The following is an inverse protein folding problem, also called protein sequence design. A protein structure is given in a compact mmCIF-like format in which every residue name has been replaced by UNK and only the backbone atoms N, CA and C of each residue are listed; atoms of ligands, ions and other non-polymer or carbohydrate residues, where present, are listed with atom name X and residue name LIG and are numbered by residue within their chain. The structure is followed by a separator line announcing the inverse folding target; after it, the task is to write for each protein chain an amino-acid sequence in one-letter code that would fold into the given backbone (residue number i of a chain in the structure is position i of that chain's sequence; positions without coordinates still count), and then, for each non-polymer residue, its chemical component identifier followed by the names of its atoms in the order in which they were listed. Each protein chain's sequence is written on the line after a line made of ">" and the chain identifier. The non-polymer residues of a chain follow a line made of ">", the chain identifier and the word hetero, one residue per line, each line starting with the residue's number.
data_IF_812159145340
#
_entry.id   IF_812159145340
#
_cell.length_a   1.000
_cell.length_b   1.000
_cell.length_c   1.000
_cell.angle_alpha   90.00
_cell.angle_beta   90.00
_cell.angle_gamma   90.00
#
_symmetry.space_group_name_H-M   'P 1'
#
loop_
_entity.id
_entity.type
_entity.pdbx_description
1 polymer ?
#
# COMPACT_ATOMS: atom_id res chain seq x y z
N UNK A 1 17.27 32.77 -5.36
CA UNK A 1 16.60 33.20 -4.01
C UNK A 1 15.15 32.44 -4.11
N UNK A 2 15.18 31.12 -4.11
CA UNK A 2 13.65 31.38 -3.76
C UNK A 2 12.56 31.68 -2.84
N UNK A 3 11.85 32.42 -3.36
CA UNK A 3 10.88 33.07 -2.61
C UNK A 3 9.97 32.00 -1.63
N UNK A 4 9.84 31.73 -0.38
CA UNK A 4 9.01 31.06 0.62
C UNK A 4 8.11 31.19 0.24
N UNK A 5 7.42 30.09 -0.64
CA UNK A 5 5.78 29.84 -1.02
C UNK A 5 4.70 29.98 0.05
N UNK A 6 5.07 30.05 0.99
CA UNK A 6 4.88 29.79 2.37
C UNK A 6 4.24 31.38 2.85
N UNK A 7 5.33 31.97 2.65
CA UNK A 7 5.52 33.57 3.05
C UNK A 7 4.88 34.34 1.93
N UNK A 8 5.14 34.03 1.04
CA UNK A 8 4.47 34.33 -0.18
C UNK A 8 2.90 34.18 -0.47
N UNK A 9 2.31 33.00 0.02
CA UNK A 9 0.65 32.82 0.68
C UNK A 9 0.44 33.74 1.60
N UNK A 10 0.79 34.66 1.94
CA UNK A 10 1.44 35.34 3.69
C UNK A 10 0.64 33.90 5.16
N UNK A 11 1.19 32.95 4.55
CA UNK A 11 1.43 31.97 6.17
C UNK A 11 2.75 32.58 6.63
N UNK A 12 2.69 33.08 7.78
CA UNK A 12 4.11 33.43 8.35
C UNK A 12 4.64 32.71 9.57
N UNK A 13 3.93 31.55 10.37
CA UNK A 13 4.01 30.94 11.03
C UNK A 13 3.57 29.22 10.30
N UNK A 14 4.23 28.35 10.21
CA UNK A 14 3.94 27.22 9.41
C UNK A 14 3.56 26.00 10.29
N UNK A 15 3.79 26.02 11.95
CA UNK A 15 3.74 25.39 12.52
C UNK A 15 2.10 25.86 13.52
N UNK A 16 2.25 26.83 13.19
CA UNK A 16 0.54 27.09 13.70
C UNK A 16 -0.18 26.75 12.75
N UNK A 17 0.44 26.83 11.14
CA UNK A 17 -0.87 26.18 10.10
C UNK A 17 -1.13 25.02 10.15
N UNK A 18 -0.18 24.29 10.00
CA UNK A 18 -0.24 22.67 10.20
C UNK A 18 -1.01 22.54 11.84
N UNK A 19 -0.94 22.96 12.59
CA UNK A 19 -1.61 22.72 13.93
C UNK A 19 -3.04 22.96 13.71
N UNK A 20 -3.29 23.87 13.39
CA UNK A 20 -4.89 24.39 13.12
C UNK A 20 -5.36 23.57 11.91
N UNK A 21 -4.80 23.12 11.21
CA UNK A 21 -5.47 21.83 10.14
C UNK A 21 -5.18 20.42 10.03
N UNK A 22 -4.40 20.28 10.47
CA UNK A 22 -4.11 18.15 10.95
C UNK A 22 -4.09 17.85 12.31
N UNK A 23 -3.89 19.01 13.37
CA UNK A 23 -4.83 18.36 14.71
C UNK A 23 -6.06 18.05 14.75
N UNK A 24 -6.44 16.91 15.08
CA UNK A 24 -7.58 16.12 15.43
C UNK A 24 -7.62 15.87 16.93
N UNK A 25 -8.78 15.86 17.87
CA UNK A 25 -8.93 15.10 18.31
C UNK A 25 -9.45 13.92 18.88
N UNK A 26 -9.60 13.52 17.23
CA UNK A 26 -9.85 11.75 17.33
C UNK A 26 -8.91 11.07 17.86
N UNK A 27 -9.56 10.30 18.67
CA UNK A 27 -8.88 8.87 19.40
C UNK A 27 -8.85 7.72 18.47
N UNK A 28 -7.53 7.77 17.88
CA UNK A 28 -6.93 6.23 17.56
C UNK A 28 -6.42 5.53 18.06
N UNK A 29 -7.43 4.92 18.33
CA UNK A 29 -6.89 3.52 19.08
C UNK A 29 -6.65 2.17 18.52
N UNK A 30 -5.45 1.79 18.22
CA UNK A 30 -5.34 0.24 17.21
C UNK A 30 -6.37 -1.02 17.73
N UNK A 31 -6.83 -1.00 19.13
CA UNK A 31 -7.21 -1.83 19.76
C UNK A 31 -9.33 -1.90 19.05
N UNK A 32 -9.55 -0.73 18.56
CA UNK A 32 -10.83 -0.45 17.59
C UNK A 32 -10.82 -0.76 16.52
N UNK A 33 -9.91 -1.06 15.71
CA UNK A 33 -9.70 -1.55 14.34
C UNK A 33 -10.26 -2.65 13.97
N UNK A 34 -11.60 -2.53 13.52
CA UNK A 34 -12.31 -4.03 12.74
C UNK A 34 -11.57 -4.53 11.44
N UNK A 35 -11.64 -5.47 10.88
CA UNK A 35 -11.63 -5.69 9.53
C UNK A 35 -11.88 -5.22 8.89
N UNK A 36 -13.12 -4.77 8.59
CA UNK A 36 -14.10 -3.72 7.93
C UNK A 36 -13.51 -2.07 7.40
N UNK A 37 -12.51 -2.06 8.33
CA UNK A 37 -12.08 -0.56 8.45
C UNK A 37 -10.92 -0.18 7.61
N UNK A 38 -10.62 -1.25 6.72
CA UNK A 38 -9.51 -1.78 5.68
C UNK A 38 -10.37 -0.73 4.46
N UNK A 39 -11.80 -0.77 4.29
CA UNK A 39 -12.48 -0.55 3.44
C UNK A 39 -12.56 1.26 3.48
N UNK A 40 -12.48 1.71 4.30
CA UNK A 40 -12.78 3.12 4.96
C UNK A 40 -11.64 3.88 4.32
N UNK A 41 -12.08 4.50 3.32
CA UNK A 41 -10.65 5.31 2.37
C UNK A 41 -9.71 6.64 3.38
N UNK A 42 -10.10 6.36 4.60
CA UNK A 42 -9.29 7.35 5.26
C UNK A 42 -7.93 6.38 5.87
N UNK A 43 -8.47 5.35 5.78
CA UNK A 43 -7.14 3.83 6.55
C UNK A 43 -7.12 3.04 5.13
N UNK A 44 -7.10 3.26 3.96
CA UNK A 44 -6.77 2.74 2.70
C UNK A 44 -5.32 2.64 2.26
N UNK A 45 -4.87 3.54 3.03
CA UNK A 45 -2.62 4.03 2.92
C UNK A 45 -2.64 3.54 3.97
N UNK A 46 -2.88 3.71 5.29
CA UNK A 46 -1.99 2.89 6.34
C UNK A 46 -2.35 1.50 6.65
N UNK A 47 -3.20 1.05 6.08
CA UNK A 47 -3.42 -0.55 5.94
C UNK A 47 -2.14 -1.20 5.03
N UNK A 48 -1.95 -0.22 3.87
CA UNK A 48 -0.93 -0.86 2.69
C UNK A 48 0.11 -0.63 3.62
N UNK A 49 0.85 0.18 4.80
CA UNK A 49 1.76 0.53 5.60
C UNK A 49 1.99 -0.82 6.60
N UNK A 50 0.50 -1.08 7.24
CA UNK A 50 0.19 -2.27 8.01
C UNK A 50 0.78 -3.22 7.08
N UNK A 51 0.33 -3.75 6.21
CA UNK A 51 0.37 -5.41 5.57
C UNK A 51 2.03 -5.41 5.02
N UNK A 52 2.95 -3.76 4.65
CA UNK A 52 4.29 -3.88 4.66
C UNK A 52 5.40 -3.67 5.70
N UNK A 53 4.87 -3.59 6.87
CA UNK A 53 5.70 -3.24 8.58
C UNK A 53 5.87 -4.41 8.58
N UNK A 54 6.77 -5.25 9.35
CA UNK A 54 7.11 -6.62 9.88
C UNK A 54 7.15 -6.31 11.84
N UNK A 55 6.62 -6.55 12.39
CA UNK A 55 5.94 -6.72 13.33
C UNK A 55 7.21 -7.04 14.39
N UNK A 56 7.05 -5.86 15.36
CA UNK A 56 8.17 -6.02 16.50
C UNK A 56 9.24 -5.12 16.12
N UNK A 57 9.12 -4.48 14.60
CA UNK A 57 10.21 -3.76 13.94
C UNK A 57 9.92 -2.48 14.70
N UNK A 58 11.29 -1.26 14.26
CA UNK A 58 11.00 0.32 14.85
C UNK A 58 10.94 1.03 13.89
N UNK A 59 9.84 1.85 13.89
CA UNK A 59 8.76 2.27 12.86
C UNK A 59 9.07 3.98 13.09
N UNK A 60 9.83 4.97 11.95
CA UNK A 60 9.46 6.49 11.89
C UNK A 60 8.12 6.76 11.10
N UNK A 61 7.61 7.32 11.89
CA UNK A 61 6.28 8.31 10.97
C UNK A 61 6.75 9.88 11.09
N UNK A 62 7.20 10.06 10.00
CA UNK A 62 7.38 11.74 9.13
C UNK A 62 6.28 12.30 8.74
N UNK A 63 5.81 13.23 9.58
CA UNK A 63 4.39 14.20 9.42
C UNK A 63 3.09 13.24 9.94
N UNK A 64 3.40 12.83 11.38
CA UNK A 64 2.97 12.01 12.34
C UNK A 64 1.31 12.49 12.24
N UNK A 65 1.54 13.87 12.37
CA UNK A 65 -0.12 14.05 12.46
C UNK A 65 -0.69 13.90 13.76
N UNK A 66 -2.06 13.36 13.98
CA UNK A 66 -2.25 12.89 15.21
C UNK A 66 -2.47 11.40 15.51
N UNK A 67 -1.37 10.80 14.80
CA UNK A 67 -0.73 9.60 14.60
C UNK A 67 -1.42 8.06 13.88
N UNK A 68 -1.87 8.81 12.99
CA UNK A 68 -2.97 7.21 12.03
C UNK A 68 -1.91 5.53 12.13
N UNK A 69 -0.65 5.82 12.32
CA UNK A 69 -0.25 4.82 12.12
C UNK A 69 -0.02 3.73 13.77
N UNK A 70 -0.94 4.49 14.60
CA UNK A 70 -1.13 3.87 15.60
C UNK A 70 -1.24 2.63 15.61
N UNK A 71 -2.09 1.86 14.51
CA UNK A 71 -2.75 0.78 14.70
C UNK A 71 -1.54 -0.68 13.85
N UNK A 72 -0.69 -0.06 13.82
CA UNK A 72 0.69 -0.39 14.12
C UNK A 72 0.94 -0.94 15.19
N UNK A 73 0.89 -0.52 15.81
CA UNK A 73 1.08 -1.22 17.72
C UNK A 73 0.37 -2.53 18.16
N UNK A 74 -0.43 -3.03 17.34
CA UNK A 74 -0.86 -4.53 17.23
C UNK A 74 0.10 -5.47 16.63
N UNK A 75 1.15 -5.10 15.93
CA UNK A 75 1.89 -5.41 15.30
C UNK A 75 3.42 -5.92 16.39
N UNK A 76 3.08 -5.11 17.81
CA UNK A 76 4.63 -4.97 18.66
C UNK A 76 5.34 -3.99 18.10
N UNK A 77 5.24 -3.10 17.09
CA UNK A 77 6.03 -2.18 16.90
C UNK A 77 6.43 -1.11 17.57
N UNK A 78 7.74 -0.52 17.73
CA UNK A 78 8.29 1.14 18.11
C UNK A 78 7.98 1.63 17.52
N UNK A 79 7.15 2.54 17.43
CA UNK A 79 6.79 3.70 16.59
C UNK A 79 6.87 4.76 17.19
N UNK A 80 8.05 5.83 16.63
CA UNK A 80 7.93 6.95 16.58
C UNK A 80 6.92 7.98 15.19
N UNK A 81 7.36 9.36 16.28
CA UNK A 81 6.78 10.14 15.28
C UNK A 81 7.51 11.39 15.23
N UNK A 82 7.65 12.25 13.97
CA UNK A 82 8.15 13.73 13.67
C UNK A 82 6.95 14.28 13.11
N UNK A 83 6.89 15.49 13.71
CA UNK A 83 6.21 16.50 12.94
C UNK A 83 6.35 18.27 13.26
N UNK A 84 6.30 19.20 12.15
CA UNK A 84 6.31 20.35 12.71
C UNK A 84 5.71 20.86 13.74
N UNK A 85 4.60 20.73 13.92
CA UNK A 85 3.72 21.14 15.24
C UNK A 85 4.16 20.24 16.60
N UNK A 86 4.05 20.49 17.50
CA UNK A 86 4.57 20.20 18.55
C UNK A 86 3.18 19.34 19.36
N UNK A 87 2.29 19.81 19.21
CA UNK A 87 0.55 19.41 19.32
C UNK A 87 0.13 18.31 18.38
N UNK A 88 0.45 18.17 17.06
CA UNK A 88 0.45 16.82 16.55
C UNK A 88 1.52 15.61 16.90
N UNK A 89 2.51 15.89 17.13
CA UNK A 89 3.64 15.30 17.95
C UNK A 89 3.24 14.43 19.07
N UNK A 90 2.56 15.78 19.99
CA UNK A 90 1.77 15.37 21.37
C UNK A 90 0.41 14.26 20.97
N UNK A 91 -0.39 14.55 20.38
CA UNK A 91 -1.74 13.73 20.06
C UNK A 91 -0.94 12.46 19.03
N UNK A 92 0.24 12.15 18.61
CA UNK A 92 0.44 10.76 18.30
C UNK A 92 0.86 10.24 19.55
N UNK A 93 1.28 10.72 20.31
CA UNK A 93 2.27 10.50 21.84
C UNK A 93 0.67 9.36 22.59
N UNK A 94 -0.34 10.71 22.55
CA UNK A 94 -1.76 10.02 23.18
C UNK A 94 -2.21 9.05 22.60
N UNK A 95 -2.68 9.13 21.25
CA UNK A 95 -3.06 7.40 19.96
C UNK A 95 -2.02 6.69 20.12
N UNK A 96 -0.69 6.50 21.25
CA UNK A 96 0.07 5.18 21.22
C UNK A 96 1.07 5.29 20.98
N UNK A 97 1.73 6.10 20.53
CA UNK A 97 3.63 6.33 19.78
C UNK A 97 4.19 5.72 20.91
N UNK A 98 5.17 5.88 20.78
CA UNK A 98 6.24 5.54 21.87
C UNK A 98 7.05 7.19 21.95
N UNK A 99 7.19 7.86 20.66
CA UNK A 99 8.07 9.20 20.90
C UNK A 99 7.32 9.77 20.01
N UNK A 100 7.48 11.38 20.11
CA UNK A 100 6.38 12.31 19.67
C UNK A 100 7.61 13.51 19.57
N UNK A 101 8.25 13.81 18.42
CA UNK A 101 8.96 14.74 18.37
C UNK A 101 8.54 15.87 17.44
N UNK A 102 8.80 17.77 18.04
CA UNK A 102 8.56 18.07 16.86
C UNK A 102 9.76 18.75 16.35
N UNK A 103 10.42 18.56 14.80
CA UNK A 103 11.21 18.35 13.94
C UNK A 103 11.35 19.19 12.92
N UNK A 104 12.08 19.43 11.96
CA UNK A 104 12.78 19.60 10.27
C UNK A 104 12.57 18.49 10.22
N UNK A 105 12.11 17.46 9.08
CA UNK A 105 12.44 16.50 8.19
C UNK A 105 13.57 16.45 7.66
N UNK A 106 13.87 17.90 7.29
CA UNK A 106 15.39 18.23 6.81
C UNK A 106 16.52 17.44 7.90
N UNK A 107 15.98 17.84 9.07
CA UNK A 107 17.16 17.54 9.99
C UNK A 107 16.44 16.56 11.16
N UNK A 108 16.34 15.07 10.92
CA UNK A 108 15.68 14.21 12.03
C UNK A 108 16.61 13.96 13.39
N UNK A 109 16.39 14.41 14.46
CA UNK A 109 16.11 13.95 15.63
C UNK A 109 16.82 12.67 16.40
N UNK A 110 17.54 11.99 14.96
CA UNK A 110 17.67 10.75 15.66
C UNK A 110 18.65 10.10 15.09
N UNK A 111 19.93 9.15 15.80
CA UNK A 111 20.94 8.70 15.20
C UNK A 111 20.97 8.04 13.68
N UNK A 112 21.92 7.72 13.24
CA UNK A 112 22.43 7.01 11.64
C UNK A 112 21.68 5.66 12.27
N UNK A 113 20.76 5.11 11.29
CA UNK A 113 20.09 3.71 11.53
C UNK A 113 19.43 3.36 12.56
N UNK A 114 18.43 4.02 12.90
CA UNK A 114 17.64 3.91 14.40
C UNK A 114 16.76 3.31 13.62
N UNK A 115 16.09 3.12 12.65
CA UNK A 115 14.75 2.59 12.09
C UNK A 115 14.71 1.34 11.03
N UNK A 116 14.19 0.05 11.24
CA UNK A 116 13.68 -0.68 10.27
C UNK A 116 12.40 -0.26 9.32
N UNK A 117 11.38 0.95 9.25
CA UNK A 117 10.71 1.52 8.82
C UNK A 117 11.33 3.17 9.26
N UNK A 118 10.87 3.54 7.77
CA UNK A 118 10.55 4.99 7.73
C UNK A 118 8.84 4.96 6.73
N UNK A 119 8.42 5.64 7.48
CA UNK A 119 6.92 5.96 7.20
C UNK A 119 6.86 7.64 6.57
N UNK A 120 5.82 8.09 5.57
CA UNK A 120 5.46 8.95 5.48
C UNK A 120 4.35 8.85 4.32
N UNK A 121 3.30 9.57 4.94
CA UNK A 121 2.02 9.33 4.28
C UNK A 121 1.23 10.81 4.34
N UNK A 122 0.78 11.48 3.04
CA UNK A 122 0.96 12.69 2.23
C UNK A 122 1.59 13.75 3.31
N UNK A 123 2.64 13.91 3.23
CA UNK A 123 3.89 14.87 3.72
C UNK A 123 4.76 15.39 2.86
N UNK A 124 5.07 14.40 1.47
CA UNK A 124 5.72 15.10 0.28
C UNK A 124 5.48 15.81 -0.38
N UNK A 125 3.80 15.95 -0.60
CA UNK A 125 3.66 17.50 -1.32
C UNK A 125 4.08 18.45 -0.55
N UNK A 126 3.79 18.47 1.16
CA UNK A 126 3.49 19.75 1.64
C UNK A 126 5.65 20.07 2.11
N UNK A 127 6.23 19.34 1.34
CA UNK A 127 8.06 19.73 1.55
C UNK A 127 8.18 20.24 -0.07
N UNK A 128 8.88 21.69 0.42
CA UNK A 128 9.24 22.52 -0.83
C UNK A 128 10.27 21.61 -1.74
N UNK A 129 10.59 21.40 -2.84
CA UNK A 129 10.95 21.06 -4.35
C UNK A 129 12.70 21.31 -3.81
N UNK A 130 12.81 22.06 -2.76
CA UNK A 130 14.51 22.10 -2.71
C UNK A 130 14.78 21.64 -2.01
N UNK A 131 13.83 21.04 -0.47
CA UNK A 131 14.60 20.10 0.85
C UNK A 131 14.08 19.07 0.73
N UNK A 132 13.29 18.15 -0.68
CA UNK A 132 13.10 17.54 -0.50
C UNK A 132 14.10 16.50 -0.42
N UNK A 133 15.13 16.80 -2.00
CA UNK A 133 16.37 16.10 -1.42
C UNK A 133 17.08 15.46 0.54
N UNK A 134 16.83 16.73 0.93
CA UNK A 134 17.88 16.70 2.27
C UNK A 134 16.75 15.67 3.22
N UNK A 135 15.31 15.89 2.64
CA UNK A 135 14.63 14.58 3.88
C UNK A 135 15.15 13.35 2.90
N UNK A 136 15.00 13.23 2.11
CA UNK A 136 15.49 12.11 1.34
C UNK A 136 16.73 11.60 2.03
N UNK A 137 17.89 12.15 2.30
CA UNK A 137 19.20 12.15 2.89
C UNK A 137 19.10 11.68 4.23
N UNK A 138 18.44 12.82 5.00
CA UNK A 138 17.72 12.25 6.23
C UNK A 138 17.24 10.63 6.31
N UNK A 139 15.95 10.38 5.88
CA UNK A 139 15.25 8.82 5.53
C UNK A 139 16.49 8.23 5.20
N UNK A 140 17.60 8.36 4.35
CA UNK A 140 18.34 6.99 4.43
C UNK A 140 19.33 7.27 5.73
N UNK A 141 19.86 8.12 6.07
CA UNK A 141 20.62 8.21 6.81
C UNK A 141 20.08 7.27 8.28
N UNK A 142 18.78 7.70 8.87
CA UNK A 142 17.94 7.19 9.86
C UNK A 142 17.52 5.55 10.03
N UNK A 143 17.64 5.65 8.23
CA UNK A 143 17.28 3.91 8.08
C UNK A 143 18.61 2.97 8.10
N UNK A 144 18.30 1.67 8.78
CA UNK A 144 19.31 0.93 9.48
C UNK A 144 19.69 0.47 7.75
N UNK A 145 20.84 -0.72 7.64
CA UNK A 145 21.26 -1.21 6.58
C UNK A 145 19.98 -2.19 6.46
N UNK A 146 19.51 -2.81 4.85
CA UNK A 146 18.19 -3.42 4.12
C UNK A 146 17.26 -2.81 4.76
N UNK A 147 17.09 -1.44 5.54
CA UNK A 147 15.75 -0.69 5.78
C UNK A 147 14.95 -0.59 4.86
N UNK A 148 13.39 -0.14 5.07
CA UNK A 148 12.22 0.12 4.06
C UNK A 148 11.55 1.18 4.65
N UNK A 149 11.86 2.24 3.41
CA UNK A 149 10.94 3.38 3.24
C UNK A 149 9.49 3.01 2.82
N UNK A 150 8.71 4.01 3.10
CA UNK A 150 7.01 3.48 2.49
C UNK A 150 6.55 4.94 2.43
N UNK A 151 6.21 5.13 1.35
CA UNK A 151 5.55 6.45 1.00
C UNK A 151 4.26 6.02 0.51
N UNK A 152 3.27 7.08 1.01
CA UNK A 152 1.83 7.56 0.04
C UNK A 152 2.52 9.05 -0.15
N UNK A 153 2.08 9.36 -1.60
CA UNK A 153 2.68 10.63 -2.13
C UNK A 153 1.28 11.54 -3.16
N UNK A 154 0.79 12.07 -3.06
CA UNK A 154 0.15 13.18 -3.67
C UNK A 154 0.94 13.75 -4.67
N UNK A 155 0.24 13.26 -5.93
CA UNK A 155 0.79 13.68 -6.94
C UNK A 155 -0.30 14.88 -7.59
N UNK A 156 0.85 15.67 -8.67
CA UNK A 156 -0.08 16.70 -9.56
C UNK A 156 -0.14 16.38 -10.97
N UNK A 157 -0.81 17.15 -11.93
CA UNK A 157 -1.05 16.85 -13.31
C UNK A 157 -0.43 18.44 -13.12
N UNK A 158 1.13 18.47 -14.07
CA UNK A 158 1.36 19.74 -14.11
C UNK A 158 1.07 20.36 -16.12
N UNK A 159 0.79 19.19 -16.56
CA UNK A 159 -0.14 19.72 -17.76
C UNK A 159 -1.95 20.35 -17.70
N UNK A 160 -2.20 20.20 -16.38
CA UNK A 160 -3.58 20.84 -16.02
C UNK A 160 -3.24 22.18 -15.29
N UNK A 161 -2.23 22.60 -14.52
CA UNK A 161 -1.93 23.51 -13.47
C UNK A 161 -1.14 24.36 -13.94
N UNK A 162 -1.42 25.44 -13.58
CA UNK A 162 -0.28 26.68 -13.33
C UNK A 162 0.90 25.90 -12.33
N UNK A 163 2.01 26.64 -13.17
CA UNK A 163 3.18 26.85 -12.25
C UNK A 163 3.03 27.34 -10.97
N UNK A 164 3.45 27.10 -9.55
CA UNK A 164 3.71 27.68 -8.89
C UNK A 164 3.92 29.42 -8.56
N UNK A 165 5.29 29.52 -9.68
CA UNK A 165 5.30 31.08 -10.18
C UNK A 165 4.65 31.74 -11.25
N UNK A 166 3.46 31.35 -11.69
CA UNK A 166 2.44 32.17 -12.53
C UNK A 166 1.52 31.82 -11.85
N UNK A 167 1.20 31.40 -10.45
CA UNK A 167 0.14 32.28 -9.47
C UNK A 167 0.26 33.61 -9.40
N UNK A 168 -0.31 33.84 -8.95
CA UNK A 168 -0.83 35.61 -8.54
C UNK A 168 -0.64 35.30 -6.75
N UNK A 169 0.02 36.12 -5.77
CA UNK A 169 -0.28 36.16 -4.42
C UNK A 169 -1.35 35.44 -3.83
N UNK A 170 -2.61 35.87 -4.49
CA UNK A 170 -4.12 35.61 -3.81
C UNK A 170 -4.26 33.85 -4.37
N UNK A 171 -4.08 33.71 -5.82
CA UNK A 171 -4.16 32.39 -6.38
C UNK A 171 -3.12 31.53 -5.63
N UNK A 172 -2.29 31.82 -4.95
CA UNK A 172 -1.02 30.90 -4.19
C UNK A 172 -1.86 30.71 -3.22
N UNK A 173 -2.28 31.57 -2.23
CA UNK A 173 -2.75 31.71 -0.80
C UNK A 173 -3.91 30.94 -0.98
N UNK A 174 -5.00 30.77 -2.09
CA UNK A 174 -5.94 29.98 -1.95
C UNK A 174 -5.44 28.56 -1.94
N UNK A 175 -4.46 27.97 -2.87
CA UNK A 175 -4.12 26.83 -3.69
C UNK A 175 -3.47 26.65 -1.92
N UNK A 176 -2.64 26.84 -1.67
CA UNK A 176 -1.98 27.08 -0.57
C UNK A 176 -2.79 26.84 1.05
N UNK A 177 -4.03 27.37 1.17
CA UNK A 177 -4.59 27.48 2.09
C UNK A 177 -5.38 25.93 2.59
N UNK A 178 -5.81 25.82 1.29
CA UNK A 178 -6.99 24.51 1.39
C UNK A 178 -6.42 23.32 2.17
N UNK A 179 -5.15 23.19 1.06
CA UNK A 179 -4.28 21.69 1.36
C UNK A 179 -2.74 21.95 1.72
N UNK A 180 -2.41 22.94 1.67
CA UNK A 180 -0.46 23.24 2.30
C UNK A 180 0.49 22.75 1.30
N UNK A 181 0.11 22.44 0.20
CA UNK A 181 0.60 21.52 -0.83
C UNK A 181 1.63 23.29 -1.36
N UNK A 182 2.61 22.75 -1.35
CA UNK A 182 4.57 23.81 -2.31
C UNK A 182 5.17 22.98 -2.40
N UNK A 183 5.14 21.61 -3.00
CA UNK A 183 6.11 21.02 -3.38
C UNK A 183 5.29 19.52 -4.24
N UNK A 184 4.16 19.54 -4.90
CA UNK A 184 3.59 18.31 -5.87
C UNK A 184 4.71 18.08 -6.85
N UNK A 185 4.45 16.76 -6.96
CA UNK A 185 5.34 16.93 -8.34
C UNK A 185 4.30 15.30 -8.80
N UNK A 186 4.81 15.25 -10.25
CA UNK A 186 4.27 14.24 -10.90
C UNK A 186 4.24 12.57 -10.71
N UNK A 187 3.43 11.63 -10.84
CA UNK A 187 3.65 10.49 -10.16
C UNK A 187 5.34 10.00 -10.60
N UNK A 188 5.63 10.04 -11.99
CA UNK A 188 6.93 9.34 -12.43
C UNK A 188 7.99 10.03 -11.77
N UNK A 189 7.58 11.76 -11.37
CA UNK A 189 8.97 12.48 -10.62
C UNK A 189 9.55 11.56 -9.39
N UNK A 190 8.39 11.17 -8.73
CA UNK A 190 8.62 10.99 -7.47
C UNK A 190 9.63 9.90 -7.62
N UNK A 191 9.33 8.47 -8.02
CA UNK A 191 10.09 7.10 -8.48
C UNK A 191 11.63 7.90 -9.06
N UNK A 192 12.13 8.84 -9.93
CA UNK A 192 13.26 9.45 -10.25
C UNK A 192 14.02 9.96 -9.28
N UNK A 193 13.16 10.60 -8.47
CA UNK A 193 13.70 11.34 -7.32
C UNK A 193 14.13 10.32 -5.96
N UNK A 194 13.47 9.36 -5.81
CA UNK A 194 13.85 8.38 -4.93
C UNK A 194 14.96 7.69 -4.98
N UNK A 195 15.68 6.72 -6.93
CA UNK A 195 15.87 6.52 -7.09
C UNK A 195 17.39 7.25 -6.94
N UNK A 196 17.78 8.36 -6.67
CA UNK A 196 18.85 9.19 -6.66
C UNK A 196 19.69 9.10 -5.27
N UNK A 197 18.75 8.11 -4.39
CA UNK A 197 19.10 8.09 -3.20
C UNK A 197 18.93 6.12 -2.62
N UNK A 198 18.20 5.43 -3.54
CA UNK A 198 18.23 4.00 -3.37
C UNK A 198 18.03 3.30 -4.59
N UNK A 199 18.61 2.49 -4.41
CA UNK A 199 19.02 1.52 -5.59
C UNK A 199 17.90 0.55 -6.20
N UNK A 200 17.12 0.53 -5.06
CA UNK A 200 15.71 -0.24 -5.33
C UNK A 200 14.43 0.53 -4.98
N UNK A 201 13.70 1.05 -6.01
CA UNK A 201 12.55 1.41 -5.79
C UNK A 201 11.23 1.16 -6.48
N UNK A 202 10.48 0.63 -5.79
CA UNK A 202 8.94 -0.06 -6.09
C UNK A 202 8.01 1.39 -6.14
N UNK A 203 7.17 2.01 -7.34
CA UNK A 203 5.77 2.30 -7.01
C UNK A 203 4.60 1.70 -7.70
N UNK A 204 3.77 2.23 -7.10
CA UNK A 204 2.57 2.12 -7.91
C UNK A 204 1.29 3.17 -7.83
N UNK A 205 1.17 3.61 -9.23
CA UNK A 205 -0.04 4.45 -8.96
C UNK A 205 -1.11 4.26 -8.71
N UNK A 206 -2.41 5.22 -8.05
CA UNK A 206 -3.21 4.82 -7.29
C UNK A 206 -4.69 6.29 -7.16
N UNK A 207 -5.27 5.07 -8.47
CA UNK A 207 -6.70 6.60 -8.68
C UNK A 207 -7.63 6.58 -7.61
N UNK A 208 -7.28 6.73 -6.11
CA UNK A 208 -8.30 7.50 -5.48
C UNK A 208 -8.59 8.91 -5.30
N UNK A 209 -9.81 8.78 -6.03
CA UNK A 209 -10.45 10.72 -5.65
C UNK A 209 -10.93 10.35 -4.19
N UNK A 210 -9.42 11.00 -4.11
CA UNK A 210 -9.56 11.43 -2.19
C UNK A 210 -10.85 11.76 -2.29
N UNK A 211 -12.34 11.37 -2.06
CA UNK A 211 -13.27 11.65 -1.12
C UNK A 211 -14.21 11.06 -0.40
N UNK A 212 -13.87 11.55 0.85
CA UNK A 212 -14.62 10.72 2.03
C UNK A 212 -15.72 11.43 1.45
N UNK A 213 -17.06 11.94 2.28
CA UNK A 213 -17.83 12.48 2.76
C UNK A 213 -17.60 14.13 3.03
N UNK A 214 -16.46 14.00 3.94
CA UNK A 214 -15.67 15.38 4.04
C UNK A 214 -15.04 15.99 3.41
N UNK A 215 -14.17 15.06 2.83
CA UNK A 215 -13.37 15.69 1.31
C UNK A 215 -14.23 16.46 -0.04
N UNK A 216 -15.49 15.64 -0.11
CA UNK A 216 -16.75 16.11 -1.31
C UNK A 216 -17.12 17.18 -0.59
N UNK A 217 -17.63 17.46 0.71
CA UNK A 217 -18.25 18.75 1.30
C UNK A 217 -16.66 20.19 1.50
N UNK A 218 -15.89 19.76 2.00
CA UNK A 218 -14.89 20.88 1.42
C UNK A 218 -14.58 21.15 0.28
N UNK A 219 -14.45 20.06 -1.18
CA UNK A 219 -14.26 20.70 -2.22
C UNK A 219 -15.34 21.32 -2.86
N UNK A 220 -16.67 21.12 -2.61
CA UNK A 220 -17.57 22.34 -2.89
C UNK A 220 -17.43 23.60 -2.16
N UNK A 221 -16.86 23.20 -0.95
CA UNK A 221 -17.13 24.69 0.37
C UNK A 221 -15.52 25.85 0.24
N UNK A 222 -14.17 24.80 -0.40
CA UNK A 222 -12.91 25.36 -0.27
C UNK A 222 -12.26 25.54 -1.78
N UNK A 223 -13.04 24.84 -2.68
CA UNK A 223 -12.27 24.53 -3.56
C UNK A 223 -13.50 24.97 -4.65
N UNK A 224 -14.71 25.61 -4.32
CA UNK A 224 -16.00 26.01 -5.46
C UNK A 224 -16.10 24.96 -6.37
N UNK A 225 -15.76 23.58 -6.52
CA UNK A 225 -16.51 22.37 -7.29
C UNK A 225 -17.42 22.48 -7.86
N UNK A 226 -17.79 22.23 -8.94
CA UNK A 226 -19.96 22.09 -9.02
C UNK A 226 -20.61 21.25 -8.84
N UNK A 227 -20.40 20.58 -7.54
CA UNK A 227 -21.33 19.23 -7.33
C UNK A 227 -22.71 19.84 -7.05
N UNK A 228 -23.50 19.01 -7.02
CA UNK A 228 -25.07 18.42 -6.72
C UNK A 228 -25.10 19.19 -5.51
N UNK A 229 -26.22 20.33 -5.35
CA UNK A 229 -26.33 20.78 -3.89
C UNK A 229 -27.32 19.97 -3.10
N UNK A 230 -28.25 18.72 -3.63
CA UNK A 230 -28.79 18.11 -2.86
C UNK A 230 -27.71 17.25 -2.81
N UNK A 231 -26.73 16.77 -3.32
CA UNK A 231 -25.78 15.46 -3.16
C UNK A 231 -25.23 16.18 -1.78
N UNK A 232 -24.64 17.64 -1.57
CA UNK A 232 -23.66 18.15 -0.62
C UNK A 232 -24.59 18.25 1.00
N UNK A 233 -25.59 18.51 0.47
CA UNK A 233 -26.71 18.46 1.66
C UNK A 233 -26.78 17.34 1.80
N UNK A 234 -26.75 16.46 1.79
CA UNK A 234 -27.34 14.83 2.00
C UNK A 234 -25.47 14.43 2.94
N UNK A 235 -24.72 14.59 2.04
CA UNK A 235 -23.26 14.78 3.11
C UNK A 235 -23.23 15.32 4.11
N UNK A 236 -23.91 15.95 4.29
CA UNK A 236 -23.77 17.26 5.71
C UNK A 236 -24.81 16.72 6.31
N UNK A 237 -25.91 15.84 5.91
CA UNK A 237 -27.15 15.19 7.08
C UNK A 237 -26.69 13.80 7.51
N UNK A 238 -25.30 13.45 7.03
CA UNK A 238 -24.39 11.75 7.59
C UNK A 238 -24.83 11.65 8.60
N UNK A 239 -24.99 11.11 9.50
CA UNK A 239 -24.76 10.80 10.75
C UNK A 239 -23.31 10.40 11.04
N UNK A 240 -22.57 9.37 12.16
CA UNK A 240 -21.48 8.71 12.44
C UNK A 240 -21.51 7.92 11.80
N UNK A 241 -22.60 6.97 11.72
CA UNK A 241 -22.69 5.60 11.12
C UNK A 241 -22.98 5.16 9.44
N UNK A 242 -23.49 6.64 9.14
CA UNK A 242 -23.97 6.67 7.76
C UNK A 242 -22.84 7.15 7.04
N UNK A 243 -21.89 8.28 7.59
CA UNK A 243 -20.19 8.59 7.11
C UNK A 243 -19.71 7.71 6.83
N UNK A 244 -19.33 7.00 7.86
CA UNK A 244 -18.40 5.58 7.61
C UNK A 244 -19.23 4.63 7.16
N UNK A 245 -20.11 4.40 6.62
CA UNK A 245 -20.97 3.47 6.09
C UNK A 245 -20.67 4.14 3.99
N UNK A 246 -20.75 5.14 3.82
CA UNK A 246 -20.46 5.80 2.56
C UNK A 246 -19.33 5.74 2.62
N UNK A 247 -17.79 6.52 3.43
CA UNK A 247 -16.99 6.11 3.43
C UNK A 247 -16.48 5.05 2.78
N UNK A 248 -16.45 4.25 3.22
CA UNK A 248 -16.15 2.76 3.25
C UNK A 248 -16.79 2.01 1.87
N UNK A 249 -17.45 2.63 1.55
CA UNK A 249 -18.31 2.33 0.09
C UNK A 249 -17.74 3.16 -0.85
N UNK A 250 -17.45 4.25 -0.52
CA UNK A 250 -15.71 5.10 -1.43
C UNK A 250 -14.53 4.12 -1.67
N UNK A 251 -14.43 3.80 -0.30
CA UNK A 251 -13.04 3.16 -0.81
C UNK A 251 -12.77 1.84 -0.78
N UNK A 252 -14.13 1.08 -1.25
CA UNK A 252 -14.22 -0.18 -1.79
C UNK A 252 -14.17 0.91 -3.63
N UNK A 253 -15.32 0.99 -3.72
CA UNK A 253 -15.32 1.53 -5.29
C UNK A 253 -14.18 2.35 -5.83
N UNK A 254 -13.23 2.94 -5.11
CA UNK A 254 -12.13 3.77 -5.34
C UNK A 254 -11.12 2.71 -5.34
N UNK A 255 -11.11 1.82 -4.52
CA UNK A 255 -10.02 0.77 -4.54
C UNK A 255 -10.19 -0.08 -5.76
N UNK A 256 -11.33 -0.73 -6.02
CA UNK A 256 -11.94 -1.21 -7.18
C UNK A 256 -11.64 -0.61 -8.71
N UNK A 257 -11.88 0.49 -8.39
CA UNK A 257 -11.25 1.76 -9.66
C UNK A 257 -9.53 1.16 -9.98
N UNK A 258 -8.72 1.62 -8.94
CA UNK A 258 -7.20 1.45 -8.62
C UNK A 258 -7.00 0.42 -9.46
N UNK A 259 -7.78 -1.48 -9.24
CA UNK A 259 -7.28 -2.19 -9.22
C UNK A 259 -7.96 -2.74 -10.58
N UNK A 260 -8.68 -2.22 -11.36
CA UNK A 260 -9.06 -2.38 -12.83
C UNK A 260 -8.29 -1.66 -13.60
N UNK A 261 -7.33 -0.59 -12.83
CA UNK A 261 -6.48 0.04 -13.65
C UNK A 261 -7.20 1.20 -14.56
N UNK A 262 -8.74 1.59 -14.05
CA UNK A 262 -9.12 2.21 -14.79
C UNK A 262 -8.37 3.85 -14.46
N UNK A 263 -8.38 4.44 -15.62
CA UNK A 263 -7.58 5.40 -15.76
C UNK A 263 -8.64 7.03 -15.72
N UNK A 264 -8.49 7.37 -15.09
CA UNK A 264 -9.79 8.57 -14.31
C UNK A 264 -8.91 9.73 -14.89
N UNK A 265 -10.19 10.59 -15.33
CA UNK A 265 -9.63 12.20 -15.26
C UNK A 265 -8.40 12.51 -14.47
N UNK A 266 -7.44 13.11 -14.40
CA UNK A 266 -6.11 13.13 -13.64
C UNK A 266 -6.64 13.74 -11.96
N UNK A 267 -7.60 14.20 -11.95
CA UNK A 267 -7.74 14.24 -10.46
C UNK A 267 -7.09 13.78 -9.31
N UNK A 268 -6.78 13.62 -8.08
CA UNK A 268 -6.60 12.72 -7.34
C UNK A 268 -5.73 11.68 -7.47
N UNK A 269 -4.47 12.01 -8.22
CA UNK A 269 -3.51 10.93 -8.21
C UNK A 269 -2.54 10.75 -7.50
N UNK A 270 -2.30 9.14 -6.79
CA UNK A 270 -1.53 9.41 -5.64
C UNK A 270 -0.46 7.79 -5.71
N UNK A 271 0.32 7.88 -5.71
CA UNK A 271 1.72 6.81 -5.40
C UNK A 271 1.93 6.78 -3.87
N UNK A 272 1.90 4.61 -4.38
CA UNK A 272 2.36 4.00 -2.87
C UNK A 272 4.06 3.99 -3.72
N UNK A 273 4.52 4.45 -2.68
CA UNK A 273 6.10 3.82 -3.01
C UNK A 273 7.14 3.15 -2.15
N UNK A 274 7.81 2.27 -2.53
CA UNK A 274 8.60 1.67 -1.48
C UNK A 274 10.31 1.88 -2.04
N UNK A 275 10.88 2.05 -1.19
CA UNK A 275 12.81 1.82 -1.34
C UNK A 275 13.45 1.27 -0.08
N UNK A 276 14.57 0.81 -0.85
CA UNK A 276 15.34 0.43 0.14
C UNK A 276 16.84 0.37 -0.39
N UNK A 277 18.07 0.25 0.36
CA UNK A 277 19.71 -0.31 -0.35
C UNK A 277 19.40 -1.81 -0.03
N UNK A 278 18.65 -2.37 -0.10
CA UNK A 278 18.97 -3.69 -0.09
C UNK A 278 17.95 -4.60 -1.08
N UNK A 279 17.37 -5.55 -1.84
CA UNK A 279 16.38 -5.84 -2.86
C UNK A 279 15.28 -6.02 -1.97
N UNK A 280 13.88 -5.16 -2.42
CA UNK A 280 12.69 -5.08 -1.95
C UNK A 280 11.89 -6.42 -1.83
N UNK A 281 10.66 -6.47 -0.93
CA UNK A 281 10.25 -7.51 -0.94
C UNK A 281 9.08 -7.58 -1.52
N UNK A 282 8.02 -8.17 -1.22
CA UNK A 282 6.77 -8.57 -2.58
C UNK A 282 6.10 -6.66 -2.12
N UNK A 283 5.80 -6.34 -3.39
CA UNK A 283 4.79 -4.62 -3.32
C UNK A 283 3.81 -4.41 -2.04
N UNK A 284 2.77 -5.17 -1.73
CA UNK A 284 2.09 -5.56 -1.05
C UNK A 284 1.96 -7.18 -0.35
N UNK A 285 1.29 -6.79 1.47
CA UNK A 285 1.30 -8.22 2.14
C UNK A 285 3.06 -8.54 2.24
N UNK A 286 3.72 -8.30 2.64
CA UNK A 286 5.55 -8.63 2.80
C UNK A 286 5.50 -9.23 3.94
N UNK A 287 4.86 -9.01 5.09
CA UNK A 287 5.37 -9.27 6.39
C UNK A 287 4.46 -9.69 6.97
N UNK A 288 3.09 -10.10 6.24
CA UNK A 288 1.85 -10.61 6.74
C UNK A 288 1.95 -12.20 7.80
N UNK A 289 1.52 -11.07 8.36
CA UNK A 289 2.06 -12.80 9.99
C UNK A 289 1.40 -14.24 9.35
N UNK A 290 2.48 -15.02 9.16
CA UNK A 290 2.33 -16.45 8.97
C UNK A 290 2.74 -17.21 10.01
N UNK A 291 2.92 -16.49 10.99
CA UNK A 291 3.45 -17.54 12.25
C UNK A 291 2.59 -18.24 12.63
N UNK A 292 1.50 -17.56 12.80
CA UNK A 292 0.01 -18.35 13.42
C UNK A 292 -0.81 -19.52 12.71
N UNK A 293 -0.17 -19.75 11.26
CA UNK A 293 -0.68 -20.52 10.39
C UNK A 293 0.74 -21.77 9.94
N UNK A 294 1.93 -22.32 10.78
CA UNK A 294 2.63 -23.28 10.52
C UNK A 294 2.64 -23.77 11.70
N UNK A 295 2.45 -25.72 11.24
CA UNK A 295 2.35 -26.37 12.10
C UNK A 295 4.02 -26.58 12.22
N UNK A 296 3.85 -27.23 13.64
CA UNK A 296 5.48 -26.90 14.71
C UNK A 296 6.22 -27.98 13.97
N UNK A 297 5.87 -28.60 12.98
CA UNK A 297 6.55 -30.09 12.85
C UNK A 297 7.43 -30.42 11.22
N UNK A 298 7.68 -29.92 10.22
CA UNK A 298 8.20 -29.84 8.96
C UNK A 298 9.46 -28.99 8.88
N UNK A 299 10.68 -29.61 8.87
CA UNK A 299 11.82 -28.87 8.55
C UNK A 299 11.71 -28.67 6.87
N UNK A 300 11.68 -27.45 6.51
CA UNK A 300 11.96 -27.30 4.92
C UNK A 300 13.14 -26.65 5.26
N UNK A 301 14.33 -27.04 4.10
CA UNK A 301 15.45 -26.58 3.78
C UNK A 301 15.25 -24.78 3.79
N UNK A 302 16.08 -23.92 4.50
CA UNK A 302 16.25 -22.60 4.01
C UNK A 302 16.67 -22.52 2.98
N UNK A 303 16.16 -21.99 2.07
CA UNK A 303 16.63 -21.03 0.92
C UNK A 303 17.29 -20.03 1.70
N UNK A 304 18.00 -20.03 1.18
CA UNK A 304 18.75 -18.71 2.66
C UNK A 304 18.23 -17.46 1.20
N UNK A 305 18.26 -16.04 2.03
CA UNK A 305 17.83 -14.88 1.23
C UNK A 305 18.99 -14.75 0.46
N UNK A 306 18.37 -15.30 -1.04
CA UNK A 306 19.99 -14.38 -1.93
C UNK A 306 19.73 -12.95 -2.50
N UNK A 307 20.41 -12.45 -1.63
CA UNK A 307 20.55 -10.47 -1.67
C UNK A 307 20.87 -10.30 -3.14
N UNK A 308 20.74 -11.29 -4.46
CA UNK A 308 21.07 -10.86 -5.38
C UNK A 308 19.61 -11.21 -6.86
N UNK A 309 18.23 -11.24 -5.68
CA UNK A 309 17.05 -11.85 -6.40
C UNK A 309 16.92 -10.59 -7.77
N UNK A 310 16.48 -10.96 -8.64
CA UNK A 310 16.38 -10.16 -9.96
C UNK A 310 15.05 -9.25 -9.84
N UNK A 311 14.83 -8.12 -10.01
CA UNK A 311 13.36 -7.03 -9.81
C UNK A 311 11.90 -8.24 -10.28
N UNK A 312 11.23 -8.04 -9.03
CA UNK A 312 10.05 -9.25 -9.02
C UNK A 312 9.05 -8.08 -9.50
N UNK A 313 8.19 -8.45 -10.44
CA UNK A 313 6.83 -7.99 -10.84
C UNK A 313 5.76 -9.01 -10.13
N UNK A 314 5.10 -8.16 -9.77
CA UNK A 314 3.78 -8.81 -8.84
C UNK A 314 2.74 -8.94 -9.96
N UNK A 315 2.62 -10.17 -10.06
CA UNK A 315 1.66 -10.36 -11.20
C UNK A 315 -0.02 -10.12 -10.58
N UNK A 316 -0.59 -10.08 -9.42
CA UNK A 316 -1.65 -9.80 -8.90
C UNK A 316 -2.37 -8.76 -9.26
N UNK A 317 -1.97 -7.58 -10.16
CA UNK A 317 -2.53 -6.42 -10.78
C UNK A 317 -2.24 -6.53 -11.88
N UNK A 318 -0.78 -6.75 -12.55
CA UNK A 318 -0.53 -6.69 -13.85
C UNK A 318 -0.89 -7.74 -14.82
N UNK A 319 -1.20 -8.76 -14.35
CA UNK A 319 -1.58 -10.48 -15.49
C UNK A 319 -3.23 -10.05 -15.43
N UNK A 320 -3.67 -10.84 -16.55
CA UNK A 320 -5.20 -11.36 -16.81
C UNK A 320 -5.46 -12.92 -16.02
N UNK A 321 -5.96 -12.59 -15.02
CA UNK A 321 -6.80 -13.80 -14.31
C UNK A 321 -8.10 -14.56 -14.81
N UNK A 322 -8.16 -15.77 -15.46
CA UNK A 322 -9.36 -16.43 -15.91
C UNK A 322 -10.23 -17.34 -15.30
N UNK A 323 -11.20 -17.62 -15.59
CA UNK A 323 -12.57 -18.10 -15.10
C UNK A 323 -11.92 -18.91 -13.70
N UNK A 324 -10.78 -19.88 -13.77
CA UNK A 324 -10.35 -20.59 -13.30
C UNK A 324 -10.35 -20.08 -11.52
N UNK A 325 -10.28 -19.11 -11.48
CA UNK A 325 -10.07 -18.09 -9.99
C UNK A 325 -11.33 -17.22 -9.35
N UNK A 326 -11.79 -17.80 -8.37
CA UNK A 326 -12.48 -17.26 -7.04
C UNK A 326 -12.34 -16.78 -6.05
N UNK A 327 -12.13 -14.99 -6.31
CA UNK A 327 -11.88 -13.68 -5.89
C UNK A 327 -12.93 -13.62 -4.44
N UNK A 328 -11.93 -12.87 -3.71
CA UNK A 328 -13.09 -12.82 -2.44
C UNK A 328 -13.61 -11.29 -3.38
N UNK A 329 -14.71 -10.37 -3.52
CA UNK A 329 -14.95 -9.37 -3.16
C UNK A 329 -13.73 -8.41 -1.94
N UNK A 330 -13.02 -8.36 -2.00
CA UNK A 330 -11.94 -7.41 -1.77
C UNK A 330 -10.67 -7.32 -2.43
N UNK A 331 -10.01 -6.08 -2.91
CA UNK A 331 -9.28 -5.95 -3.56
C UNK A 331 -8.22 -4.97 -2.50
N UNK A 332 -7.00 -5.44 -2.53
CA UNK A 332 -6.26 -6.56 -3.43
C UNK A 332 -6.55 -7.38 -2.53
N UNK A 333 -6.85 -8.95 -3.38
CA UNK A 333 -7.07 -10.05 -2.80
C UNK A 333 -6.18 -10.66 -1.64
N UNK A 334 -6.52 -10.59 -0.35
CA UNK A 334 -5.80 -11.36 0.74
C UNK A 334 -5.39 -13.10 0.46
N UNK A 335 -6.88 -13.54 -1.06
CA UNK A 335 -5.79 -14.40 -1.48
C UNK A 335 -6.90 -15.03 -2.83
N UNK A 336 -6.80 -15.48 -3.86
CA UNK A 336 -7.30 -15.74 -4.78
C UNK A 336 -7.78 -17.34 -4.55
N UNK A 337 -8.54 -18.06 -4.69
CA UNK A 337 -8.98 -19.94 -4.59
C UNK A 337 -8.99 -19.94 -6.16
N UNK A 338 -8.35 -21.30 -6.33
CA UNK A 338 -8.59 -21.41 -7.62
C UNK A 338 -9.48 -22.75 -7.58
N UNK A 339 -10.16 -23.34 -8.97
CA UNK A 339 -10.55 -24.43 -9.44
C UNK A 339 -10.00 -25.75 -9.01
N UNK A 340 -10.06 -26.25 -9.91
CA UNK A 340 -9.44 -27.92 -10.67
C UNK A 340 -8.30 -27.32 -11.34
N UNK A 341 -8.44 -25.84 -12.26
CA UNK A 341 -7.50 -25.55 -13.25
C UNK A 341 -7.72 -23.58 -12.96
N UNK A 342 -6.69 -23.35 -13.18
CA UNK A 342 -6.61 -21.38 -13.07
C UNK A 342 -5.51 -21.17 -13.95
N UNK A 343 -5.46 -20.03 -14.66
CA UNK A 343 -4.39 -19.56 -15.46
C UNK A 343 -3.94 -17.92 -15.39
N UNK A 344 -3.18 -17.58 -15.66
CA UNK A 344 -2.53 -16.35 -15.20
C UNK A 344 -1.55 -16.02 -16.64
N UNK A 345 -2.29 -14.73 -17.18
CA UNK A 345 -1.41 -14.04 -18.27
C UNK A 345 -0.64 -12.86 -18.17
N UNK A 346 0.50 -12.98 -18.57
CA UNK A 346 1.26 -11.74 -18.51
C UNK A 346 2.41 -11.66 -19.21
N UNK A 347 3.03 -10.67 -19.61
CA UNK A 347 4.21 -10.15 -20.57
C UNK A 347 5.64 -9.59 -19.67
N UNK A 348 6.86 -10.48 -20.19
CA UNK A 348 8.13 -9.92 -19.43
C UNK A 348 9.13 -9.60 -20.33
N UNK A 349 10.12 -9.20 -20.22
CA UNK A 349 10.85 -9.15 -21.07
C UNK A 349 11.90 -10.22 -21.08
N UNK A 350 12.05 -10.78 -19.41
CA UNK A 350 12.76 -11.68 -19.25
C UNK A 350 12.03 -12.37 -18.19
N UNK A 351 11.78 -13.60 -18.34
CA UNK A 351 11.49 -14.29 -17.22
C UNK A 351 12.23 -15.44 -16.62
N UNK A 352 12.97 -15.33 -15.38
CA UNK A 352 13.88 -16.07 -14.80
C UNK A 352 13.57 -17.04 -13.60
N UNK A 353 12.70 -16.85 -12.93
CA UNK A 353 11.86 -17.34 -11.69
C UNK A 353 10.02 -16.87 -11.46
N UNK A 354 9.92 -17.62 -10.84
CA UNK A 354 8.57 -17.46 -10.71
C UNK A 354 8.13 -17.41 -8.84
N UNK A 355 7.39 -16.79 -8.19
CA UNK A 355 7.64 -17.06 -6.75
C UNK A 355 5.67 -17.04 -6.64
N UNK A 356 5.48 -18.09 -5.72
CA UNK A 356 3.80 -18.29 -5.67
C UNK A 356 3.49 -18.52 -4.17
N UNK A 357 2.96 -17.88 -3.52
CA UNK A 357 2.20 -17.96 -1.98
C UNK A 357 1.11 -18.97 -2.25
N UNK A 358 1.22 -20.12 -1.56
CA UNK A 358 0.10 -20.86 -1.62
C UNK A 358 -0.68 -21.07 -0.39
N UNK A 359 -1.95 -21.17 -0.32
CA UNK A 359 -2.44 -21.96 1.30
C UNK A 359 -3.55 -22.84 0.50
N UNK A 360 -3.47 -23.83 1.08
CA UNK A 360 -4.50 -24.73 1.01
C UNK A 360 -5.71 -25.25 2.57
N UNK A 361 -6.54 -25.17 2.06
CA UNK A 361 -8.20 -25.69 3.82
C UNK A 361 -8.88 -26.74 2.52
N UNK A 362 -7.94 -27.28 2.05
CA UNK A 362 -8.46 -28.52 1.65
C UNK A 362 -8.59 -29.76 2.69
N UNK A 363 -10.12 -30.48 2.90
CA UNK A 363 -10.14 -31.64 3.87
C UNK A 363 -8.95 -32.55 3.94
N UNK A 364 -8.94 -33.15 4.57
CA UNK A 364 -8.15 -34.55 5.27
C UNK A 364 -6.77 -34.70 4.03
N UNK A 365 -5.81 -33.75 4.55
CA UNK A 365 -4.84 -33.66 3.28
C UNK A 365 -3.85 -34.42 3.77
N UNK A 366 -3.95 -35.31 5.00
CA UNK A 366 -2.88 -35.90 5.08
C UNK A 366 -3.29 -37.83 4.58
N UNK A 367 -4.45 -37.94 4.18
CA UNK A 367 -5.07 -38.97 4.26
C UNK A 367 -5.05 -38.77 2.62
N UNK A 368 -5.39 -37.77 2.17
CA UNK A 368 -5.21 -37.61 0.63
C UNK A 368 -4.94 -36.42 0.24
N UNK A 369 -3.53 -36.35 -0.20
CA UNK A 369 -2.69 -35.47 -0.36
C UNK A 369 -3.93 -34.22 -1.50
N UNK A 370 -3.20 -33.11 -1.80
CA UNK A 370 -3.65 -32.30 -2.74
C UNK A 370 -2.41 -32.08 -3.77
N UNK A 371 -2.53 -32.59 -5.20
CA UNK A 371 -1.43 -32.93 -6.11
C UNK A 371 -1.86 -31.19 -6.56
N UNK A 372 -0.48 -30.45 -7.20
CA UNK A 372 -0.26 -29.35 -7.73
C UNK A 372 0.94 -29.02 -8.62
N UNK A 373 0.19 -28.88 -9.85
CA UNK A 373 0.96 -28.61 -11.01
C UNK A 373 0.95 -27.56 -11.28
N UNK A 374 2.24 -26.99 -11.77
CA UNK A 374 2.51 -25.62 -12.07
C UNK A 374 3.22 -25.56 -13.74
N UNK A 375 2.58 -25.21 -14.49
CA UNK A 375 2.99 -24.86 -16.44
C UNK A 375 2.88 -23.45 -16.71
N UNK A 376 3.98 -23.34 -17.25
CA UNK A 376 4.32 -22.20 -18.24
C UNK A 376 4.23 -22.16 -19.66
N UNK A 377 3.16 -22.06 -20.59
CA UNK A 377 3.25 -21.90 -21.88
C UNK A 377 2.95 -23.45 -22.08
N UNK A 378 2.23 -24.00 -21.41
CA UNK A 378 2.19 -25.44 -21.38
C UNK A 378 2.97 -26.60 -21.06
N UNK A 379 3.97 -25.90 -21.03
CA UNK A 379 5.41 -26.98 -20.55
C UNK A 379 5.38 -26.76 -18.87
N UNK A 380 5.59 -28.33 -18.11
CA UNK A 380 5.81 -28.44 -17.01
C UNK A 380 6.70 -27.71 -16.25
N UNK A 381 6.72 -27.25 -15.52
CA UNK A 381 7.84 -26.55 -14.57
C UNK A 381 7.64 -26.95 -13.38
N UNK A 382 6.79 -27.29 -12.55
CA UNK A 382 6.81 -28.20 -11.04
C UNK A 382 5.80 -28.98 -10.86
N UNK A 383 5.85 -30.01 -10.29
CA UNK A 383 4.82 -30.64 -9.60
C UNK A 383 5.26 -31.02 -7.71
N UNK A 384 4.02 -30.66 -7.01
CA UNK A 384 4.29 -31.05 -5.47
C UNK A 384 2.18 -31.24 -4.69
N UNK A 385 3.03 -32.67 -3.67
CA UNK A 385 1.73 -32.71 -3.07
C UNK A 385 2.05 -31.95 -1.87
N UNK A 386 1.06 -31.17 -1.47
CA UNK A 386 0.37 -30.58 0.08
C UNK A 386 -0.24 -31.50 0.69
N UNK A 387 0.29 -31.96 1.90
CA UNK A 387 0.29 -32.73 3.38
C UNK A 387 -0.77 -32.19 4.13
N UNK A 388 -0.33 -31.35 4.64
CA UNK A 388 -1.27 -30.54 5.97
C UNK A 388 -1.64 -29.15 5.27
N UNK A 389 -2.78 -28.69 6.37
CA UNK A 389 -3.01 -26.66 6.24
C UNK A 389 -2.00 -26.38 6.73
N UNK A 390 -1.43 -25.20 5.91
CA UNK A 390 -0.55 -24.47 6.14
C UNK A 390 -0.41 -23.01 4.50
N UNK A 391 0.63 -22.22 4.85
CA UNK A 391 1.39 -21.75 3.87
C UNK A 391 2.24 -22.58 3.12
N UNK A 392 2.49 -22.34 1.69
CA UNK A 392 3.87 -23.05 1.11
C UNK A 392 4.23 -21.69 -0.18
N UNK A 393 5.59 -21.07 0.36
CA UNK A 393 6.19 -20.13 -0.80
C UNK A 393 6.59 -20.92 -1.54
N UNK A 394 6.35 -20.79 -3.02
CA UNK A 394 7.00 -21.98 -3.80
C UNK A 394 7.81 -21.26 -4.98
N UNK A 395 9.01 -21.01 -5.01
CA UNK A 395 9.71 -20.57 -5.84
C UNK A 395 10.21 -21.70 -7.19
N UNK A 396 10.00 -21.15 -8.35
CA UNK A 396 10.32 -22.50 -9.30
C UNK A 396 11.25 -21.43 -10.29
N UNK A 397 12.80 -21.85 -10.59
CA UNK A 397 13.21 -21.38 -11.63
C UNK A 397 12.58 -21.72 -12.95
N UNK A 398 12.64 -21.09 -14.07
CA UNK A 398 12.21 -20.93 -15.38
C UNK A 398 13.42 -21.24 -16.42
N UNK A 399 13.35 -22.52 -16.99
CA UNK A 399 14.26 -23.04 -18.24
C UNK A 399 14.98 -21.41 -19.35
N UNK A 400 15.68 -22.02 -19.50
CA UNK A 400 16.23 -20.91 -20.46
C UNK A 400 15.11 -20.57 -21.77
N UNK A 401 15.18 -21.69 -22.23
CA UNK A 401 14.07 -22.41 -23.55
C UNK A 401 13.03 -21.43 -23.09
N UNK A 402 12.42 -21.04 -22.23
CA UNK A 402 11.44 -20.56 -21.79
C UNK A 402 11.52 -18.96 -21.32
N UNK A 403 12.42 -18.64 -21.19
CA UNK A 403 12.99 -17.37 -20.52
C UNK A 403 12.81 -16.45 -21.30
N UNK A 404 12.32 -16.24 -22.81
CA UNK A 404 12.13 -15.41 -23.62
C UNK A 404 11.51 -14.22 -23.87
N UNK A 405 11.88 -13.02 -24.28
CA UNK A 405 10.87 -12.21 -23.99
C UNK A 405 9.57 -12.11 -24.87
N UNK A 406 8.41 -12.05 -23.86
CA UNK A 406 7.29 -12.24 -24.76
C UNK A 406 6.03 -12.03 -23.88
N UNK A 407 4.63 -12.63 -24.00
CA UNK A 407 3.67 -13.12 -23.15
C UNK A 407 3.85 -14.38 -22.72
N UNK A 408 3.14 -14.70 -21.21
CA UNK A 408 3.19 -15.89 -20.79
C UNK A 408 1.90 -15.73 -20.27
N UNK A 409 1.28 -17.58 -20.33
CA UNK A 409 0.37 -18.35 -19.76
C UNK A 409 1.02 -19.26 -18.39
N UNK A 410 0.73 -18.90 -16.98
CA UNK A 410 0.98 -19.75 -16.00
C UNK A 410 -0.26 -20.45 -15.78
N UNK A 411 -0.47 -21.49 -16.28
CA UNK A 411 -1.42 -22.55 -15.92
C UNK A 411 -0.73 -23.45 -14.18
N UNK A 412 -1.81 -23.05 -13.43
CA UNK A 412 -2.33 -23.92 -11.96
C UNK A 412 -3.04 -25.32 -12.05
N UNK A 413 -2.82 -26.47 -12.07
CA UNK A 413 -3.68 -27.40 -11.99
C UNK A 413 -3.52 -27.93 -10.35
N UNK A 414 -4.74 -28.33 -9.93
CA UNK A 414 -5.13 -29.23 -8.89
C UNK A 414 -5.71 -30.67 -9.12
N UNK A 415 -5.34 -31.55 -8.75
CA UNK A 415 -5.81 -32.76 -8.51
C UNK A 415 -7.35 -33.18 -7.94
N UNK A 416 -7.37 -32.31 -6.87
CA UNK A 416 -8.57 -32.66 -6.40
C UNK A 416 -9.30 -30.98 -5.78
N UNK A 417 -10.21 -30.95 -5.47
CA UNK A 417 -11.23 -30.02 -5.20
C UNK A 417 -12.34 -30.27 -3.81
N UNK A 418 -12.44 -28.85 -3.37
CA UNK A 418 -13.76 -29.02 -2.02
C UNK A 418 -14.92 -27.92 -2.16
N UNK A 419 -15.94 -28.11 -1.56
CA UNK A 419 -16.72 -27.03 -1.52
C UNK A 419 -17.33 -26.47 0.35
N UNK A 420 -16.51 -25.25 0.14
CA UNK A 420 -16.55 -24.94 1.68
C UNK A 420 -17.58 -25.33 2.55
N UNK A 421 -18.93 -24.91 1.79
CA UNK A 421 -20.21 -25.44 2.61
C UNK A 421 -21.46 -26.10 1.75
N UNK A 422 -21.56 -27.35 1.96
CA UNK A 422 -22.17 -28.22 0.83
C UNK A 422 -23.66 -27.66 0.94
N UNK A 423 -23.82 -27.62 2.63
CA UNK A 423 -25.20 -28.10 3.12
C UNK A 423 -25.77 -26.32 3.86
N UNK A 424 -25.21 -25.43 3.66
CA UNK A 424 -25.67 -24.63 4.33
C UNK A 424 -27.07 -23.82 3.22
N UNK A 425 -27.79 -24.39 3.84
CA UNK A 425 -29.56 -23.65 2.90
C UNK A 425 -29.40 -22.39 2.98
N UNK A 426 -28.91 -21.55 3.83
CA UNK A 426 -29.38 -19.91 3.61
C UNK A 426 -28.32 -19.33 2.81
N UNK A 427 -26.97 -19.94 2.83
CA UNK A 427 -25.97 -19.47 1.59
C UNK A 427 -25.54 -20.43 1.19
N UNK A 428 -25.86 -21.03 0.13
CA UNK A 428 -25.23 -22.21 -0.40
C UNK A 428 -24.13 -21.73 -1.67
N UNK A 429 -22.64 -22.15 -1.48
CA UNK A 429 -21.33 -21.94 -1.50
C UNK A 429 -21.14 -23.33 -2.59
N UNK A 430 -21.94 -23.15 -4.18
CA UNK A 430 -21.32 -24.56 -4.79
C UNK A 430 -19.75 -24.18 -5.29
N UNK A 431 -19.12 -23.77 -4.91
CA UNK A 431 -18.08 -23.29 -5.87
C UNK A 431 -16.78 -24.49 -5.18
N UNK A 432 -16.41 -25.22 -6.46
CA UNK A 432 -14.86 -26.18 -5.81
C UNK A 432 -14.02 -25.65 -5.85
N UNK A 433 -13.56 -25.53 -4.52
CA UNK A 433 -11.90 -24.66 -4.34
C UNK A 433 -10.95 -25.32 -4.71
N UNK A 434 -9.83 -25.60 -4.43
CA UNK A 434 -8.50 -26.14 -4.33
C UNK A 434 -7.54 -25.88 -3.26
N UNK A 435 -6.88 -24.75 -3.63
CA UNK A 435 -5.55 -23.85 -2.95
C UNK A 435 -5.66 -22.48 -3.27
N UNK A 436 -5.41 -21.73 -2.57
CA UNK A 436 -5.43 -20.21 -2.52
C UNK A 436 -4.50 -19.25 -2.59
N UNK A 437 -3.51 -18.42 -3.44
CA UNK A 437 -2.69 -18.01 -4.46
C UNK A 437 -3.14 -16.86 -3.89
N UNK A 438 -1.96 -16.08 -3.09
CA UNK A 438 -2.15 -15.17 -2.43
C UNK A 438 -1.22 -14.08 -2.88
N UNK A 439 -0.01 -14.79 -3.53
CA UNK A 439 0.76 -13.60 -4.26
C UNK A 439 1.75 -14.32 -5.80
N UNK A 440 1.65 -13.37 -6.61
CA UNK A 440 2.45 -14.46 -7.57
C UNK A 440 3.41 -13.00 -7.96
N UNK A 441 4.50 -13.58 -8.64
CA UNK A 441 5.71 -12.73 -8.32
C UNK A 441 6.77 -13.61 -9.49
N UNK A 442 6.52 -12.63 -10.73
CA UNK A 442 7.86 -12.89 -11.92
C UNK A 442 8.98 -12.20 -11.82
N UNK A 443 10.44 -13.15 -11.56
CA UNK A 443 11.41 -12.47 -11.61
C UNK A 443 12.01 -12.11 -12.77
N UNK A 444 12.59 -10.83 -13.41
CA UNK A 444 12.93 -10.56 -14.87
C UNK A 444 14.34 -10.77 -14.63
#
# INVERSE_FOLDING_TARGET
>A
MSDDLYRRAGIEDLAEFYRTKFVSDEVLDARYFRALDRFDMRFARTMWVFDNVRAGSSVLDLGCGAGMLALLKRKGVTLAGVDLSEECALAALRNGYDTGLAASLTRLPYADASFDYVVSLDVMGHVRFEEKDAVLREVRRVLRPGGVTLHGIECTDRSAQKSYDEMTEDELRRFIAVDGHVGLEEEGEHAERFRRFFPHVAWEPRYTLCLSSEEFVKQRDEYGLPFDEDFVAYLRGLNFAERRAFDMAMGYVFGKISDLNIKLPKSGLYVLLKASDSPLGAFYNEHRDRAMLKDARAPLSEASPEDDAPPAICLDRTAEFDEGWFEPNMLPPVARWMGRRARVRFSSISLRALRLDLISHMPDPRERPLGIELLLNGERLRALSLFCHGWLELRVEVPEALAASGDFELELRADRTWQPRPDDPANPDDRELSVAVCNIEAFV
#
